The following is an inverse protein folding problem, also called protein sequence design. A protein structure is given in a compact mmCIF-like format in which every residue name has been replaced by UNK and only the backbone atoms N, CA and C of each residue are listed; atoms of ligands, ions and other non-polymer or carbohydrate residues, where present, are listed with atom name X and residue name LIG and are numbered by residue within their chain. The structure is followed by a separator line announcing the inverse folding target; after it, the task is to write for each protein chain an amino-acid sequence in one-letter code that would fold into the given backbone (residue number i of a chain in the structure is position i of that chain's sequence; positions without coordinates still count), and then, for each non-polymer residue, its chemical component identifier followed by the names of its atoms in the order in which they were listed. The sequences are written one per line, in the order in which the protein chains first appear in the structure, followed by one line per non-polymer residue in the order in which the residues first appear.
data_IF_574889346675
#
_entry.id   IF_574889346675
#
_cell.length_a   1.000
_cell.length_b   1.000
_cell.length_c   1.000
_cell.angle_alpha   90.00
_cell.angle_beta   90.00
_cell.angle_gamma   90.00
#
_symmetry.space_group_name_H-M   'P 1'
#
loop_
_entity.id
_entity.type
_entity.pdbx_description
1 polymer ?
#
# COMPACT_ATOMS: atom_id res chain seq x y z
N UNK A 1 -3.64 8.79 6.84
CA UNK A 1 -2.26 9.52 6.81
C UNK A 1 -2.22 10.54 6.76
N UNK A 2 -3.16 11.39 5.30
CA UNK A 2 -3.15 12.92 5.06
C UNK A 2 -3.60 13.75 5.10
N UNK A 3 -4.68 13.10 6.34
CA UNK A 3 -5.64 14.16 7.12
C UNK A 3 -5.32 14.30 8.69
N UNK A 4 -4.08 13.62 8.88
CA UNK A 4 -3.29 13.93 10.11
C UNK A 4 -2.01 13.86 10.26
N UNK A 5 -1.32 12.99 10.25
CA UNK A 5 0.11 12.99 10.56
C UNK A 5 0.68 13.92 9.18
N UNK A 6 0.59 13.53 8.26
CA UNK A 6 1.07 14.16 6.81
C UNK A 6 0.43 14.90 6.24
N UNK A 7 -0.84 16.17 6.88
CA UNK A 7 -1.81 17.07 6.58
C UNK A 7 -1.16 17.74 6.19
N UNK A 8 0.23 18.40 6.21
CA UNK A 8 0.86 19.48 5.89
C UNK A 8 2.13 19.29 4.59
N UNK A 9 1.71 17.96 3.76
CA UNK A 9 2.17 17.48 2.65
C UNK A 9 1.26 17.44 1.50
N UNK A 10 1.81 18.39 0.71
CA UNK A 10 1.44 18.20 -0.97
C UNK A 10 1.84 16.69 -1.37
N UNK A 11 1.55 17.09 -3.32
CA UNK A 11 1.46 15.57 -3.88
C UNK A 11 2.61 15.64 -4.46
N UNK A 12 3.78 16.79 -4.52
CA UNK A 12 5.05 16.65 -5.20
C UNK A 12 5.32 15.12 -5.18
N UNK A 13 6.47 14.99 -5.82
CA UNK A 13 7.85 13.83 -5.51
C UNK A 13 7.85 14.25 -4.37
N UNK A 14 8.68 15.16 -3.84
CA UNK A 14 9.58 15.41 -2.36
C UNK A 14 8.43 15.52 -1.39
N UNK A 15 7.40 15.84 -1.07
CA UNK A 15 6.31 15.74 -0.40
C UNK A 15 5.81 14.11 -0.44
N UNK A 16 5.88 12.94 -1.23
CA UNK A 16 5.87 11.85 -1.34
C UNK A 16 6.56 10.85 -1.02
N UNK A 17 8.18 11.58 -0.89
CA UNK A 17 9.21 10.53 -0.56
C UNK A 17 8.87 10.87 1.46
N UNK A 18 8.49 11.97 1.46
CA UNK A 18 8.43 12.65 3.04
C UNK A 18 7.25 12.03 3.66
N UNK A 19 6.63 12.02 2.91
CA UNK A 19 4.96 11.00 3.35
C UNK A 19 5.18 9.83 3.34
N UNK A 20 5.99 8.70 2.82
CA UNK A 20 6.42 7.88 2.97
C UNK A 20 7.58 7.83 3.69
N UNK A 21 8.83 8.49 4.05
CA UNK A 21 9.71 8.09 5.25
C UNK A 21 9.08 8.03 6.47
N UNK A 22 7.76 9.24 6.67
CA UNK A 22 7.20 9.62 8.19
C UNK A 22 6.11 8.21 8.57
N UNK A 23 5.64 7.84 7.20
CA UNK A 23 4.67 6.32 7.49
C UNK A 23 5.66 5.20 7.50
N UNK A 24 6.62 5.18 7.29
CA UNK A 24 7.71 4.28 7.35
C UNK A 24 8.66 3.95 8.84
N UNK A 25 8.41 5.31 9.17
CA UNK A 25 9.34 5.21 10.97
C UNK A 25 7.97 4.90 11.52
N UNK A 26 6.42 5.17 11.47
CA UNK A 26 5.78 4.93 12.05
C UNK A 26 5.44 3.53 12.00
N UNK A 27 5.49 2.93 11.09
CA UNK A 27 5.51 1.66 10.40
C UNK A 27 6.12 0.87 11.59
N UNK A 28 7.57 1.14 11.35
CA UNK A 28 8.56 0.87 12.40
C UNK A 28 8.51 0.72 13.71
N UNK A 29 7.92 1.61 14.63
CA UNK A 29 7.97 2.00 15.71
C UNK A 29 6.38 1.04 16.05
N UNK A 30 5.52 0.35 15.40
CA UNK A 30 4.50 -0.65 15.36
C UNK A 30 4.84 -1.71 15.60
N UNK A 31 6.44 -2.37 14.45
CA UNK A 31 6.49 -3.71 14.08
C UNK A 31 7.42 -3.57 15.27
N UNK A 32 8.31 -2.72 16.14
CA UNK A 32 8.54 -3.05 17.27
C UNK A 32 8.04 -3.23 18.41
N UNK A 33 7.10 -3.08 18.48
CA UNK A 33 5.59 -3.27 19.85
C UNK A 33 5.15 -4.26 19.06
N UNK A 34 5.46 -5.16 18.52
CA UNK A 34 5.49 -6.20 18.04
C UNK A 34 3.90 -6.63 17.04
N UNK A 35 3.35 -5.38 16.72
CA UNK A 35 2.32 -4.81 16.04
C UNK A 35 2.04 -5.11 14.66
N UNK A 36 1.53 -5.48 14.00
CA UNK A 36 1.53 -5.72 12.57
C UNK A 36 0.70 -4.56 11.60
N UNK A 37 1.51 -4.16 11.43
CA UNK A 37 1.08 -2.47 10.78
C UNK A 37 0.90 -2.68 9.38
N UNK A 38 -0.94 -2.40 8.48
CA UNK A 38 -0.82 -2.37 7.07
C UNK A 38 -0.43 -1.12 6.92
N UNK A 39 -0.20 -0.92 5.19
CA UNK A 39 -0.08 0.35 5.11
C UNK A 39 -0.03 0.45 3.48
N UNK A 40 -1.64 0.54 3.53
CA UNK A 40 -2.22 0.86 1.84
C UNK A 40 -2.11 2.30 1.48
N UNK A 41 -0.43 2.78 0.87
CA UNK A 41 -0.66 4.15 -0.02
C UNK A 41 0.10 3.98 -1.32
N UNK A 42 0.02 4.82 -2.35
CA UNK A 42 0.84 4.60 -3.30
C UNK A 42 1.85 4.90 -3.32
N UNK A 43 3.27 4.10 -3.44
CA UNK A 43 4.24 4.65 -3.59
C UNK A 43 5.16 4.32 -4.89
N UNK A 44 5.06 5.01 -5.96
CA UNK A 44 5.15 5.17 -7.03
C UNK A 44 6.23 4.93 -7.64
N UNK A 45 7.65 5.02 -6.90
CA UNK A 45 9.02 5.10 -7.39
C UNK A 45 9.63 3.82 -6.61
N UNK A 46 10.43 3.30 -7.27
CA UNK A 46 11.58 2.10 -6.17
C UNK A 46 12.21 2.46 -4.67
N UNK A 47 12.88 3.61 -4.92
CA UNK A 47 13.54 4.61 -3.92
C UNK A 47 12.62 4.82 -2.71
N UNK A 48 11.23 5.03 -2.75
CA UNK A 48 10.63 5.22 -1.77
C UNK A 48 10.43 3.84 -1.19
N UNK A 49 10.38 3.04 -2.12
CA UNK A 49 9.70 1.46 -1.09
C UNK A 49 11.00 0.99 -0.63
N UNK A 50 12.50 1.30 -1.28
CA UNK A 50 13.68 1.11 -0.23
C UNK A 50 13.81 1.56 0.58
N UNK A 51 13.25 3.46 0.84
CA UNK A 51 13.44 3.64 1.90
C UNK A 51 12.25 3.24 2.83
N UNK A 52 11.32 2.62 2.64
CA UNK A 52 10.57 2.50 3.70
C UNK A 52 11.23 0.85 4.18
N UNK A 53 11.41 0.05 3.30
CA UNK A 53 12.15 -1.41 3.49
C UNK A 53 13.58 -1.03 4.15
N UNK A 54 14.23 0.13 4.21
CA UNK A 54 15.52 0.01 5.10
C UNK A 54 14.84 0.67 6.55
N UNK A 55 13.91 1.24 6.73
CA UNK A 55 13.28 2.01 7.90
C UNK A 55 13.21 1.11 8.59
N UNK A 56 11.83 0.25 8.01
CA UNK A 56 11.77 -1.54 8.99
C UNK A 56 12.41 -2.06 8.93
N UNK A 57 13.61 -2.25 8.25
CA UNK A 57 13.63 -3.55 8.35
C UNK A 57 13.36 -4.99 8.34
N UNK A 58 14.12 -6.28 8.92
CA UNK A 58 13.53 -7.61 8.74
C UNK A 58 11.80 -7.57 8.49
N UNK A 59 11.05 -6.79 9.31
CA UNK A 59 9.34 -7.04 9.41
C UNK A 59 8.88 -6.43 8.13
N UNK A 60 9.90 -5.89 7.36
CA UNK A 60 9.27 -5.27 5.67
C UNK A 60 8.72 -6.44 4.96
N UNK A 61 7.06 -6.55 4.31
CA UNK A 61 6.73 -7.13 3.20
C UNK A 61 6.32 -6.40 2.39
N UNK A 62 6.94 -6.23 1.38
CA UNK A 62 5.70 -5.08 -0.13
C UNK A 62 5.09 -6.07 -0.56
N UNK A 63 3.77 -5.68 -0.49
CA UNK A 63 2.56 -6.10 -1.64
C UNK A 63 2.77 -5.69 -2.68
N UNK A 64 2.76 -6.28 -4.03
CA UNK A 64 2.36 -5.28 -5.22
C UNK A 64 0.93 -5.95 -5.59
N UNK A 65 -0.27 -4.83 -5.38
CA UNK A 65 -1.35 -4.72 -5.87
C UNK A 65 -1.46 -4.33 -7.48
N UNK A 66 -1.65 -5.20 -8.19
CA UNK A 66 -0.96 -4.97 -9.87
C UNK A 66 -2.81 -4.68 -10.15
N UNK A 67 -2.80 -3.62 -11.31
CA UNK A 67 -3.96 -4.09 -12.09
C UNK A 67 -3.48 -2.86 -13.03
N UNK A 68 -3.61 -2.80 -14.39
CA UNK A 68 -3.42 -2.33 -15.46
C UNK A 68 -3.95 -0.83 -15.03
N UNK A 69 -3.29 0.36 -15.61
CA UNK A 69 -4.08 1.81 -15.30
C UNK A 69 -5.48 1.85 -15.90
N UNK A 70 -5.54 1.67 -17.21
CA UNK A 70 -6.87 1.38 -17.87
C UNK A 70 -8.35 0.54 -16.99
N UNK A 71 -7.85 -0.29 -16.38
CA UNK A 71 -8.28 -1.28 -15.53
C UNK A 71 -8.86 -0.27 -13.94
N UNK A 72 -7.80 0.23 -13.29
CA UNK A 72 -7.37 1.13 -12.56
C UNK A 72 -8.93 2.40 -13.09
N UNK A 73 -8.32 3.00 -13.95
CA UNK A 73 -9.21 4.35 -14.76
C UNK A 73 -10.63 4.09 -14.88
N UNK A 74 -10.91 2.51 -15.20
CA UNK A 74 -12.36 2.21 -15.47
C UNK A 74 -13.32 2.05 -14.10
N UNK A 75 -12.46 1.63 -13.57
CA UNK A 75 -13.04 1.49 -11.90
C UNK A 75 -13.19 3.07 -11.06
N UNK A 76 -12.45 3.98 -10.94
CA UNK A 76 -12.36 5.07 -10.83
C UNK A 76 -13.43 5.41 -9.38
N UNK A 77 -13.11 4.64 -8.50
CA UNK A 77 -14.20 5.13 -7.51
C UNK A 77 -14.29 6.29 -6.91
N UNK A 78 -13.45 6.98 -7.12
CA UNK A 78 -13.31 8.88 -6.60
C UNK A 78 -13.20 9.81 -7.64
N UNK A 79 -13.82 9.28 -8.74
CA UNK A 79 -13.30 10.39 -10.26
C UNK A 79 -11.85 11.25 -10.43
N UNK A 80 -10.92 10.42 -9.76
CA UNK A 80 -9.66 11.08 -10.10
C UNK A 80 -9.00 10.97 -11.16
N UNK A 81 -9.53 9.64 -12.01
CA UNK A 81 -8.71 9.49 -13.39
C UNK A 81 -9.37 10.08 -13.94
N UNK A 82 -10.97 10.87 -14.19
CA UNK A 82 -11.33 10.99 -14.70
C UNK A 82 -11.19 13.10 -14.48
N UNK A 83 -10.77 13.34 -13.61
CA UNK A 83 -10.04 14.37 -13.40
C UNK A 83 -8.57 14.25 -13.62
N UNK A 84 -7.79 13.52 -13.79
CA UNK A 84 -6.72 13.70 -14.17
C UNK A 84 -6.20 13.47 -15.55
N UNK A 85 -7.25 12.52 -16.61
CA UNK A 85 -7.27 12.86 -17.86
C UNK A 85 -7.44 14.42 -18.62
N UNK A 86 -8.58 15.37 -17.66
CA UNK A 86 -8.93 16.10 -17.86
C UNK A 86 -7.62 17.43 -17.80
N UNK A 87 -6.86 17.23 -16.92
CA UNK A 87 -5.62 18.13 -17.00
C UNK A 87 -5.36 18.85 -15.57
N UNK A 88 -6.66 18.51 -14.87
CA UNK A 88 -7.35 19.14 -13.44
C UNK A 88 -6.65 18.18 -12.04
N UNK A 89 -5.68 17.15 -12.38
CA UNK A 89 -4.89 16.53 -11.44
C UNK A 89 -3.41 16.83 -11.73
N UNK A 90 -2.37 17.56 -11.63
CA UNK A 90 -1.09 17.27 -11.99
C UNK A 90 -0.36 16.10 -11.38
N UNK A 91 0.82 15.52 -12.07
CA UNK A 91 1.96 14.73 -11.53
C UNK A 91 0.73 13.36 -10.73
N UNK A 92 -0.29 13.01 -11.95
CA UNK A 92 -1.17 11.98 -11.13
C UNK A 92 -0.78 10.71 -11.38
N UNK A 93 -0.24 10.10 -10.36
CA UNK A 93 0.17 8.71 -11.08
C UNK A 93 -0.30 7.26 -12.14
N UNK A 94 0.13 7.15 -12.95
CA UNK A 94 -0.13 5.95 -14.18
C UNK A 94 -0.78 7.23 -15.06
N UNK A 95 -0.97 8.47 -14.99
CA UNK A 95 -1.40 9.30 -16.30
C UNK A 95 0.18 10.30 -16.89
N UNK A 96 0.18 11.34 -15.72
CA UNK A 96 1.26 12.45 -16.21
C UNK A 96 2.72 11.84 -15.45
N UNK A 97 2.67 11.15 -14.04
CA UNK A 97 3.77 10.59 -13.66
C UNK A 97 3.84 9.10 -13.33
N UNK A 98 5.01 8.73 -13.44
CA UNK A 98 5.36 7.02 -14.07
C UNK A 98 4.91 6.35 -12.18
N UNK A 99 4.93 5.05 -12.64
CA UNK A 99 4.82 3.86 -11.40
C UNK A 99 5.98 2.72 -11.91
N UNK A 100 6.84 2.65 -10.60
CA UNK A 100 7.84 1.84 -10.93
C UNK A 100 7.42 0.27 -10.61
N UNK A 101 7.02 -0.68 -11.46
CA UNK A 101 6.29 -2.04 -10.83
C UNK A 101 7.39 -2.73 -9.63
N UNK A 102 7.29 -3.15 -8.80
CA UNK A 102 7.99 -3.68 -7.92
C UNK A 102 8.48 -4.88 -8.62
N UNK A 103 9.73 -4.96 -8.78
CA UNK A 103 10.62 -6.40 -9.09
C UNK A 103 10.65 -7.80 -8.11
N UNK A 104 10.63 -7.37 -6.81
CA UNK A 104 10.85 -8.59 -5.97
C UNK A 104 9.89 -8.12 -5.17
N UNK A 105 8.64 -7.69 -4.98
CA UNK A 105 7.23 -8.06 -3.88
C UNK A 105 7.42 -9.36 -3.59
N UNK A 106 7.57 -9.42 -2.43
CA UNK A 106 6.89 -10.36 -1.31
C UNK A 106 5.75 -11.35 -1.75
N UNK A 107 4.98 -10.75 -2.32
CA UNK A 107 3.63 -10.82 -2.74
C UNK A 107 3.16 -9.86 -4.17
N UNK A 108 2.74 -10.48 -5.10
CA UNK A 108 1.90 -9.97 -6.12
C UNK A 108 0.39 -10.34 -6.31
N UNK A 109 -0.45 -9.14 -5.50
CA UNK A 109 -2.14 -9.52 -5.89
C UNK A 109 -1.99 -9.13 -7.31
N UNK A 110 -2.85 -9.91 -8.73
CA UNK A 110 -3.56 -9.32 -9.63
C UNK A 110 -5.23 -9.74 -8.79
N UNK A 111 -5.63 -8.01 -9.06
CA UNK A 111 -7.39 -7.66 -8.91
C UNK A 111 -7.79 -7.83 -10.20
N UNK A 112 -7.15 -7.98 -11.20
CA UNK A 112 -7.67 -8.14 -12.67
C UNK A 112 -8.48 -9.45 -12.12
N UNK A 113 -7.67 -10.58 -12.25
CA UNK A 113 -8.46 -12.05 -12.04
C UNK A 113 -8.54 -12.95 -11.05
N UNK A 114 -8.27 -11.78 -9.50
CA UNK A 114 -8.39 -12.32 -8.58
C UNK A 114 -9.71 -11.83 -7.61
N UNK A 115 -10.48 -12.53 -6.80
CA UNK A 115 -11.59 -11.64 -6.09
C UNK A 115 -10.87 -11.18 -4.77
N UNK A 116 -11.27 -10.40 -3.86
CA UNK A 116 -11.35 -9.56 -3.08
C UNK A 116 -10.47 -10.80 -1.59
N UNK A 117 -11.70 -11.85 -1.33
CA UNK A 117 -11.79 -12.89 -0.56
C UNK A 117 -10.31 -13.70 -0.67
N UNK A 118 -9.96 -13.81 -2.22
CA UNK A 118 -8.43 -15.01 -2.63
C UNK A 118 -7.52 -14.09 -2.42
N UNK A 119 -7.24 -12.31 -2.74
CA UNK A 119 -6.46 -11.68 -1.89
C UNK A 119 -5.91 -11.47 -0.62
N UNK A 120 -7.38 -11.20 0.01
CA UNK A 120 -7.28 -11.47 1.41
C UNK A 120 -6.36 -12.68 2.00
N UNK A 121 -7.05 -14.07 1.66
CA UNK A 121 -6.34 -15.16 1.77
C UNK A 121 -4.95 -15.14 1.69
N UNK A 122 -4.66 -15.06 0.32
CA UNK A 122 -2.66 -14.69 0.27
C UNK A 122 -2.20 -13.92 1.13
N UNK A 123 -3.17 -12.75 1.41
CA UNK A 123 -1.90 -11.80 2.39
C UNK A 123 -2.03 -12.37 4.21
N UNK A 124 -3.52 -13.19 4.39
CA UNK A 124 -3.41 -13.48 5.35
C UNK A 124 -2.18 -14.97 5.75
N UNK A 125 -2.28 -15.65 4.53
CA UNK A 125 -1.23 -16.67 4.32
C UNK A 125 0.29 -16.43 4.94
N UNK A 126 0.68 -14.95 4.16
CA UNK A 126 1.81 -14.41 3.68
C UNK A 126 2.00 -14.25 5.16
N UNK A 127 1.33 -13.27 5.70
CA UNK A 127 1.63 -12.69 7.59
C UNK A 127 1.79 -13.77 8.51
N UNK A 128 1.29 -14.74 7.95
CA UNK A 128 1.16 -16.17 9.10
C UNK A 128 2.11 -16.71 9.20
N UNK A 129 2.67 -16.95 7.98
CA UNK A 129 4.37 -17.66 7.15
C UNK A 129 5.36 -16.58 7.83
N UNK A 130 5.30 -14.96 7.65
CA UNK A 130 6.50 -14.40 8.03
C UNK A 130 6.81 -13.49 9.56
N UNK A 131 5.29 -14.12 9.98
CA UNK A 131 5.34 -13.43 11.63
C UNK A 131 4.57 -14.34 12.69
N UNK A 132 4.24 -15.54 12.02
CA UNK A 132 3.94 -16.77 13.27
C UNK A 132 2.58 -16.27 13.78
N UNK A 133 1.45 -15.93 13.16
CA UNK A 133 0.42 -15.35 14.02
C UNK A 133 -0.24 -16.41 13.39
N UNK A 134 -0.74 -17.44 14.71
CA UNK A 134 -1.44 -18.56 14.22
C UNK A 134 -2.64 -18.51 13.90
N UNK A 135 -3.20 -18.68 12.27
CA UNK A 135 -4.42 -19.07 11.94
C UNK A 135 -5.32 -19.78 12.53
N UNK A 136 -5.79 -18.81 14.29
CA UNK A 136 -7.22 -19.75 14.91
C UNK A 136 -8.41 -20.16 13.46
N UNK A 137 -8.49 -21.06 12.48
CA UNK A 137 -9.55 -20.84 11.64
C UNK A 137 -10.83 -21.14 12.47
N UNK A 138 -11.76 -20.06 12.79
CA UNK A 138 -13.21 -20.52 13.01
C UNK A 138 -13.18 -18.88 14.00
N UNK A 139 -12.37 -17.73 14.04
CA UNK A 139 -13.19 -16.80 14.92
C UNK A 139 -13.92 -15.96 14.50
N UNK A 140 -15.21 -16.13 14.16
CA UNK A 140 -16.47 -15.38 13.56
C UNK A 140 -15.77 -13.55 14.11
N UNK A 141 -16.06 -13.14 13.84
CA UNK A 141 -16.09 -11.52 14.40
C UNK A 141 -17.85 -11.41 15.38
N UNK A 142 -17.60 -12.33 16.55
CA UNK A 142 -18.49 -10.95 17.42
C UNK A 142 -18.26 -9.88 17.68
N UNK A 143 -18.43 -8.94 17.70
CA UNK A 143 -18.39 -7.71 17.98
C UNK A 143 -19.06 -7.61 19.42
N UNK A 144 -17.96 -6.94 20.54
CA UNK A 144 -17.99 -6.85 21.97
C UNK A 144 -18.56 -5.55 22.25
N UNK A 145 -19.77 -5.09 22.45
CA UNK A 145 -20.51 -4.23 22.85
C UNK A 145 -19.96 -3.30 23.01
#
# INVERSE_FOLDING_TARGET
MRTGLNRDLGFSERDRFENVRRTAEVAALFAEAGVVAIVAMISPRAAMRELARAAIGDAFREIYVSAPVDVCAARDPKGLYAKAYRGELPEFTGVSSPYDAPTDAALVLDTTSRSIDACVDALLRLATDAFGYGVEAGTTLHGRR
#
